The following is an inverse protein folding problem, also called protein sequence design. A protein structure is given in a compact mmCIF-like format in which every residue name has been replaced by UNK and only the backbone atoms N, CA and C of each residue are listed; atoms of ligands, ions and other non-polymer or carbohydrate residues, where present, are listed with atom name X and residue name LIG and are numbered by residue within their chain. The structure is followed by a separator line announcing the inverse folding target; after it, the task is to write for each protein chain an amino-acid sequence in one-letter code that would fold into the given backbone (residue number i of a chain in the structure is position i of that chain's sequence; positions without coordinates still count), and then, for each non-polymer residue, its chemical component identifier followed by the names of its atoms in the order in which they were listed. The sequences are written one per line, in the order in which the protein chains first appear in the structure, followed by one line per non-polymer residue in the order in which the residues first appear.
data_IF_228591286152
#
_entry.id   IF_228591286152
#
_cell.length_a   1.000
_cell.length_b   1.000
_cell.length_c   1.000
_cell.angle_alpha   90.00
_cell.angle_beta   90.00
_cell.angle_gamma   90.00
#
_symmetry.space_group_name_H-M   'P 1'
#
loop_
_entity.id
_entity.type
_entity.pdbx_description
1 polymer ?
#
# COMPACT_ATOMS: atom_id res chain seq x y z
N UNK A 1 -6.38 -2.58 -7.20
CA UNK A 1 -7.11 -1.15 -6.81
C UNK A 1 -7.76 -1.70 -5.40
N UNK A 2 -8.09 -2.34 -5.44
CA UNK A 2 -8.22 -2.98 -3.74
C UNK A 2 -7.33 -2.87 -2.66
N UNK A 3 -6.05 -3.89 -2.97
CA UNK A 3 -5.07 -3.67 -2.05
C UNK A 3 -4.40 -1.80 -1.73
N UNK A 4 -4.39 -0.96 -2.57
CA UNK A 4 -4.31 0.29 -2.59
C UNK A 4 -5.44 0.89 -1.52
N UNK A 5 -6.47 1.04 -1.34
CA UNK A 5 -7.44 1.08 -0.80
C UNK A 5 -7.47 0.58 0.74
N UNK A 6 -6.77 -0.44 1.02
CA UNK A 6 -6.64 -1.15 1.66
C UNK A 6 -5.49 -0.04 3.44
N UNK A 7 -4.44 0.19 2.41
CA UNK A 7 -3.37 0.73 2.60
C UNK A 7 -4.14 2.58 3.37
N UNK A 8 -5.14 2.89 2.49
CA UNK A 8 -5.52 4.06 2.70
C UNK A 8 -6.33 4.00 3.70
N UNK A 9 -7.23 2.83 3.74
CA UNK A 9 -8.35 3.23 5.27
C UNK A 9 -6.99 2.72 6.45
N UNK A 10 -5.69 2.05 6.35
CA UNK A 10 -5.34 1.76 7.49
C UNK A 10 -4.95 3.75 8.22
N UNK A 11 -4.87 4.19 7.34
CA UNK A 11 -4.14 5.53 7.42
C UNK A 11 -5.33 6.09 8.02
N UNK A 12 -6.22 6.55 7.71
CA UNK A 12 -7.62 6.89 7.98
C UNK A 12 -8.03 6.41 9.28
N UNK A 13 -7.91 5.02 9.56
CA UNK A 13 -8.31 4.44 11.14
C UNK A 13 -7.30 5.00 11.80
N UNK A 14 -6.16 5.39 11.60
CA UNK A 14 -5.45 5.84 12.61
C UNK A 14 -5.70 7.44 12.70
N UNK A 15 -5.77 8.19 11.60
CA UNK A 15 -5.83 9.55 12.02
C UNK A 15 -7.26 9.67 12.67
N UNK A 16 -8.30 9.06 12.48
CA UNK A 16 -9.40 9.39 12.77
C UNK A 16 -9.69 9.13 14.35
N UNK A 17 -9.35 7.72 14.72
CA UNK A 17 -8.59 7.29 16.42
C UNK A 17 -7.96 8.00 17.39
N UNK A 18 -7.35 8.81 16.46
CA UNK A 18 -5.87 9.63 16.81
C UNK A 18 -5.14 8.02 17.59
N UNK A 19 -4.93 6.95 16.75
CA UNK A 19 -4.28 5.83 17.29
C UNK A 19 -3.07 6.13 17.61
N UNK A 20 -2.19 6.14 18.88
CA UNK A 20 -1.02 6.21 19.11
C UNK A 20 -0.50 4.91 19.44
N UNK A 21 0.39 4.61 19.51
CA UNK A 21 1.48 3.25 20.36
C UNK A 21 0.37 2.58 20.86
N UNK A 22 -0.65 3.31 21.97
CA UNK A 22 -1.22 2.54 22.85
C UNK A 22 -2.48 2.18 22.89
N UNK A 23 -2.57 2.10 21.34
CA UNK A 23 -4.33 1.60 21.25
C UNK A 23 -4.66 0.18 20.73
N UNK A 24 -5.66 -0.02 20.52
CA UNK A 24 -5.98 -1.74 21.01
C UNK A 24 -6.74 -2.07 19.24
N UNK A 25 -6.27 -1.47 18.55
CA UNK A 25 -7.11 -1.63 16.97
C UNK A 25 -5.60 -2.42 16.18
N UNK A 26 -5.83 -3.78 15.51
CA UNK A 26 -4.92 -3.77 14.85
C UNK A 26 -5.25 -4.38 13.97
N UNK A 27 -4.53 -4.03 12.09
CA UNK A 27 -5.17 -4.31 10.88
C UNK A 27 -4.14 -5.45 10.25
N UNK A 28 -4.62 -6.79 10.06
CA UNK A 28 -3.71 -7.55 9.19
C UNK A 28 -4.45 -7.24 7.68
N UNK A 29 -3.49 -7.07 6.90
CA UNK A 29 -3.99 -7.03 4.98
C UNK A 29 -3.35 -8.53 4.61
N UNK A 30 -4.13 -8.75 3.68
CA UNK A 30 -3.83 -9.71 2.73
C UNK A 30 -4.05 -8.60 1.21
N UNK A 31 -2.64 -8.00 0.61
CA UNK A 31 -2.83 -7.04 -0.33
C UNK A 31 -2.75 -8.02 -1.45
N UNK A 32 -3.23 -8.44 -2.44
CA UNK A 32 -3.51 -8.64 -3.78
C UNK A 32 -2.94 -7.97 -4.89
N UNK A 33 -1.83 -7.42 -5.47
CA UNK A 33 -1.49 -6.73 -6.46
C UNK A 33 -1.57 -5.12 -6.10
N UNK A 34 -1.08 -4.49 -5.39
CA UNK A 34 -1.22 -3.06 -5.16
C UNK A 34 -0.49 -1.97 -5.73
N UNK A 35 -1.15 -1.86 -6.69
CA UNK A 35 -1.26 -1.10 -8.07
C UNK A 35 -1.62 0.22 -7.94
N UNK A 36 -1.00 1.73 -7.73
CA UNK A 36 -1.78 2.43 -7.93
C UNK A 36 -2.18 2.63 -9.08
N UNK A 37 -3.73 3.44 -9.65
CA UNK A 37 -4.17 4.00 -10.36
C UNK A 37 -4.30 4.80 -11.40
N UNK A 38 -2.99 5.47 -11.06
CA UNK A 38 -1.96 6.46 -11.92
C UNK A 38 -0.29 5.63 -12.29
N UNK A 39 0.16 6.64 -12.64
CA UNK A 39 1.00 5.90 -13.36
C UNK A 39 2.34 6.22 -12.04
N UNK A 40 3.44 5.73 -11.32
CA UNK A 40 3.95 5.70 -10.45
C UNK A 40 5.02 6.92 -10.80
N UNK A 41 5.36 6.41 -12.06
CA UNK A 41 7.12 7.92 -12.67
C UNK A 41 6.21 9.05 -12.55
N UNK A 42 5.25 9.45 -13.43
CA UNK A 42 4.51 11.04 -13.10
C UNK A 42 4.38 11.12 -11.93
N UNK A 43 3.88 10.08 -10.72
CA UNK A 43 3.55 10.67 -9.41
C UNK A 43 4.55 11.17 -8.68
N UNK A 44 5.69 10.54 -8.85
CA UNK A 44 7.10 10.88 -7.67
C UNK A 44 7.59 11.70 -8.43
N UNK A 45 7.37 12.30 -10.26
CA UNK A 45 8.30 13.37 -10.63
C UNK A 45 7.17 14.40 -10.39
N UNK A 46 6.00 14.72 -10.85
CA UNK A 46 4.95 15.47 -10.98
C UNK A 46 4.32 15.72 -10.53
N UNK A 47 4.14 14.96 -9.42
CA UNK A 47 3.14 15.23 -7.88
C UNK A 47 3.99 15.91 -6.78
N UNK A 48 5.17 16.83 -6.35
CA UNK A 48 5.64 17.05 -5.46
C UNK A 48 5.36 17.19 -4.30
N UNK A 49 3.65 17.19 -4.46
CA UNK A 49 2.88 17.66 -3.08
C UNK A 49 1.89 16.54 -2.88
N UNK A 50 2.11 15.36 -3.30
CA UNK A 50 1.96 14.09 -2.96
C UNK A 50 0.09 14.40 -2.99
N UNK A 51 -0.46 14.75 -3.54
CA UNK A 51 -1.96 14.69 -4.01
C UNK A 51 -2.68 13.81 -4.57
N UNK A 52 -1.94 13.05 -5.33
CA UNK A 52 -2.08 11.22 -6.35
C UNK A 52 -2.00 10.05 -4.93
N UNK A 53 -3.12 9.87 -5.27
CA UNK A 53 -3.32 8.56 -4.77
C UNK A 53 -1.85 7.56 -4.48
N UNK A 54 -1.22 7.16 -5.58
CA UNK A 54 -0.12 6.77 -5.41
C UNK A 54 0.66 7.45 -4.07
N UNK A 55 1.42 9.01 -4.60
CA UNK A 55 2.14 9.15 -3.15
C UNK A 55 1.32 9.01 -1.71
N UNK A 56 0.14 8.82 -1.67
CA UNK A 56 -0.97 9.06 -0.51
C UNK A 56 -0.83 7.80 0.01
N UNK A 57 -0.48 6.80 -0.87
CA UNK A 57 -0.43 5.52 -0.12
C UNK A 57 0.86 4.59 -0.06
N UNK A 58 1.80 5.05 -0.88
CA UNK A 58 3.39 4.39 -1.42
C UNK A 58 3.91 4.62 -0.02
N UNK A 59 3.62 5.49 0.97
CA UNK A 59 4.41 5.57 2.32
C UNK A 59 3.15 5.43 3.60
N UNK A 60 3.09 4.24 4.13
CA UNK A 60 2.29 3.79 5.37
C UNK A 60 3.33 3.67 6.44
N UNK A 61 4.93 4.48 6.38
CA UNK A 61 5.87 4.07 7.73
C UNK A 61 5.61 4.47 9.18
N UNK A 62 4.56 5.92 9.24
CA UNK A 62 3.86 6.20 10.16
C UNK A 62 2.33 5.46 10.82
N UNK A 63 2.39 4.17 9.80
CA UNK A 63 0.83 3.80 10.40
C UNK A 63 1.26 2.48 11.28
N UNK A 64 1.14 2.71 12.59
CA UNK A 64 1.60 1.68 13.29
C UNK A 64 0.20 0.53 13.92
N UNK A 65 -0.78 1.05 13.35
CA UNK A 65 -2.40 0.21 13.39
C UNK A 65 -2.17 -1.24 12.54
N UNK A 66 -1.49 -1.07 11.31
CA UNK A 66 -0.87 -2.09 10.40
C UNK A 66 -0.06 -2.87 10.48
N UNK A 67 -0.20 -4.31 11.30
CA UNK A 67 0.60 -5.22 12.25
C UNK A 67 1.08 -5.85 11.34
N UNK A 68 0.28 -6.84 10.91
CA UNK A 68 1.07 -7.74 9.12
C UNK A 68 0.28 -7.43 8.37
N UNK A 69 1.06 -7.46 7.06
CA UNK A 69 1.09 -7.60 5.63
C UNK A 69 0.90 -8.63 4.75
N UNK A 70 0.52 -9.33 4.46
CA UNK A 70 0.81 -10.51 2.74
C UNK A 70 0.67 -9.70 2.16
N UNK A 71 2.04 -9.46 1.09
CA UNK A 71 1.64 -8.75 -0.10
C UNK A 71 1.59 -9.56 -1.10
N UNK A 72 0.62 -10.21 -1.74
CA UNK A 72 0.55 -11.15 -3.04
C UNK A 72 0.72 -10.19 -4.74
N UNK A 73 1.92 -10.70 -5.20
CA UNK A 73 2.05 -10.35 -6.31
C UNK A 73 1.69 -11.35 -7.64
N UNK A 74 1.13 -11.20 -8.49
CA UNK A 74 1.07 -12.38 -9.76
C UNK A 74 2.59 -12.05 -10.44
N UNK A 75 3.03 -13.77 -10.93
CA UNK A 75 4.41 -13.35 -11.46
C UNK A 75 4.49 -13.28 -13.40
N UNK A 76 2.51 -13.44 -13.62
CA UNK A 76 3.12 -13.24 -15.39
C UNK A 76 2.63 -11.66 -15.20
N UNK A 77 3.54 -10.76 -16.18
CA UNK A 77 3.14 -9.51 -16.33
C UNK A 77 2.36 -9.32 -17.29
N UNK A 78 1.62 -8.35 -16.57
CA UNK A 78 0.10 -7.78 -17.76
C UNK A 78 0.54 -6.99 -18.83
N UNK A 79 -0.19 -7.43 -19.69
CA UNK A 79 0.33 -6.71 -20.99
C UNK A 79 0.68 -4.76 -20.65
N UNK A 80 1.82 -4.68 -21.36
CA UNK A 80 2.56 -3.03 -21.42
C UNK A 80 1.44 -2.35 -21.41
N UNK A 81 0.47 -1.97 -21.90
CA UNK A 81 -0.91 -0.80 -22.03
C UNK A 81 -1.58 -1.23 -20.51
N UNK A 82 -1.32 -1.21 -19.67
CA UNK A 82 -1.81 -1.93 -18.27
C UNK A 82 -1.33 -0.97 -17.48
N UNK A 83 -0.25 -0.42 -17.82
CA UNK A 83 0.43 0.73 -16.95
C UNK A 83 0.73 0.18 -15.46
N UNK A 84 1.04 -1.12 -15.27
CA UNK A 84 0.83 -2.12 -13.89
C UNK A 84 2.53 -2.13 -13.18
N UNK A 85 2.85 -1.24 -12.26
CA UNK A 85 3.79 -1.33 -11.69
C UNK A 85 3.35 -1.42 -9.91
N UNK A 86 3.83 -2.43 -9.65
CA UNK A 86 3.46 -2.26 -8.11
C UNK A 86 4.02 -1.66 -7.32
N UNK A 87 3.35 -0.80 -6.14
CA UNK A 87 3.47 -0.41 -5.17
C UNK A 87 4.93 -0.76 -4.13
N UNK A 88 6.26 -0.37 -4.73
CA UNK A 88 7.03 -0.80 -2.92
C UNK A 88 6.45 -0.30 -2.01
N UNK A 89 5.51 0.03 -0.95
CA UNK A 89 5.10 0.31 0.15
C UNK A 89 6.08 0.44 1.14
N UNK A 90 6.34 1.40 1.92
CA UNK A 90 6.72 1.84 2.89
C UNK A 90 6.25 1.56 4.11
N UNK A 91 6.60 0.28 4.98
CA UNK A 91 5.52 -0.04 6.25
C UNK A 91 6.36 0.65 6.98
N UNK A 92 5.68 0.41 8.90
CA UNK A 92 5.57 0.60 10.03
C UNK A 92 6.78 -0.08 10.23
N UNK A 93 8.18 0.35 10.75
CA UNK A 93 8.74 -0.43 11.17
C UNK A 93 8.66 -1.88 12.50
N UNK A 94 7.57 -1.76 13.05
CA UNK A 94 6.77 -2.75 13.35
C UNK A 94 6.48 -3.91 12.95
N UNK A 95 5.61 -3.13 11.52
CA UNK A 95 4.56 -4.58 10.79
C UNK A 95 5.31 -5.34 10.21
N UNK A 96 4.53 -6.71 10.44
CA UNK A 96 5.51 -7.96 9.68
C UNK A 96 5.04 -7.69 8.66
N UNK A 97 5.62 -7.98 7.38
CA UNK A 97 5.83 -7.82 5.83
C UNK A 97 6.13 -9.11 5.50
N UNK A 98 5.27 -9.85 4.84
CA UNK A 98 5.33 -10.64 3.91
C UNK A 98 5.05 -10.77 2.58
N UNK A 99 6.06 -11.04 1.49
CA UNK A 99 5.73 -10.83 0.15
C UNK A 99 5.67 -11.92 -0.85
N UNK A 100 4.49 -12.30 -1.97
CA UNK A 100 4.84 -13.76 -1.95
C UNK A 100 4.45 -13.59 -3.25
N UNK A 101 4.52 -14.67 -4.14
CA UNK A 101 4.45 -15.02 -5.77
C UNK A 101 3.46 -15.96 -6.25
N UNK A 102 2.31 -15.27 -6.62
CA UNK A 102 1.30 -16.33 -7.45
C UNK A 102 1.45 -16.05 -8.79
N UNK A 103 0.71 -17.51 -9.04
CA UNK A 103 0.30 -17.23 -10.58
C UNK A 103 -0.58 -17.00 -10.98
N UNK A 104 -0.93 -16.47 -12.26
CA UNK A 104 -1.77 -15.73 -12.86
C UNK A 104 -1.45 -14.03 -12.93
N UNK A 105 -1.96 -13.44 -13.77
CA UNK A 105 -2.05 -12.27 -14.02
C UNK A 105 -3.70 -11.09 -13.19
#
# INVERSE_FOLDING_TARGET
RGAVACLYLGKKLQDKFKISEETEIELNLCLLDPVPGNLIFPSKYMDPLGFSMANKVLDVSNCSVITRCLSIYPYEPLPDFSFHAPTLTKFHPSTEVEEDVTLGC
#
